data_IF_794454699338
#
_entry.id   IF_794454699338
#
_cell.length_a   1.000
_cell.length_b   1.000
_cell.length_c   1.000
_cell.angle_alpha   90.00
_cell.angle_beta   90.00
_cell.angle_gamma   90.00
#
_symmetry.space_group_name_H-M   'P 1'
#
loop_
_entity.id
_entity.type
_entity.pdbx_description
1 polymer ?
#
# COMPACT_ATOMS: atom_id res chain seq x y z
N UNK A 1 -3.07 4.31 0.64
CA UNK A 1 -3.95 5.38 1.92
C UNK A 1 -5.01 4.29 3.05
N UNK A 2 -5.70 4.02 2.83
CA UNK A 2 -6.53 3.05 4.12
C UNK A 2 -5.53 2.53 5.03
N UNK A 3 -4.56 1.58 4.94
CA UNK A 3 -3.35 0.97 5.57
C UNK A 3 -2.85 2.16 6.43
N UNK A 4 -2.10 3.59 5.75
CA UNK A 4 -1.18 4.42 6.46
C UNK A 4 -2.50 4.96 7.50
N UNK A 5 -3.86 5.14 7.08
CA UNK A 5 -4.66 5.70 8.28
C UNK A 5 -5.01 5.05 9.65
N UNK A 6 -4.67 3.36 9.30
CA UNK A 6 -4.43 2.76 10.32
C UNK A 6 -3.52 2.83 11.40
N UNK A 7 -2.28 3.05 10.88
CA UNK A 7 -1.75 3.45 11.64
C UNK A 7 -1.25 4.71 12.39
N UNK A 8 -1.84 5.75 10.93
CA UNK A 8 -1.45 7.18 11.68
C UNK A 8 -2.32 7.24 13.03
N UNK A 9 -3.60 6.59 12.89
CA UNK A 9 -4.34 6.74 13.80
C UNK A 9 -4.14 5.74 14.83
N UNK A 10 -3.92 4.80 15.23
CA UNK A 10 -3.38 4.30 16.30
C UNK A 10 -1.90 5.22 16.49
N UNK A 11 -1.34 5.60 16.28
CA UNK A 11 0.03 6.30 16.75
C UNK A 11 -0.36 7.40 17.16
N UNK A 12 -1.39 8.48 16.73
CA UNK A 12 -1.97 10.01 17.29
C UNK A 12 -2.65 9.72 18.46
N UNK A 13 -3.49 8.87 18.33
CA UNK A 13 -4.23 8.42 19.53
C UNK A 13 -3.99 7.84 21.16
N UNK A 14 -2.11 8.27 20.58
CA UNK A 14 -1.24 7.15 22.20
C UNK A 14 -1.76 5.64 22.25
N UNK A 15 -2.56 4.76 20.94
CA UNK A 15 -3.07 3.46 20.68
C UNK A 15 -3.93 3.57 21.80
N UNK A 16 -4.79 4.17 22.25
CA UNK A 16 -5.94 4.10 22.37
C UNK A 16 -7.08 3.88 21.70
N UNK A 17 -6.96 4.43 20.54
CA UNK A 17 -7.70 3.54 19.50
C UNK A 17 -7.19 2.72 18.37
N UNK A 18 -7.32 1.51 17.99
CA UNK A 18 -5.88 0.84 17.14
C UNK A 18 -5.24 0.73 17.59
N UNK A 19 -5.04 -0.65 18.11
CA UNK A 19 -4.14 -1.86 18.94
C UNK A 19 -3.52 -2.13 17.52
N UNK A 20 -2.21 -2.74 18.00
CA UNK A 20 -1.06 -3.33 17.09
C UNK A 20 -1.95 -4.28 15.95
N UNK A 21 -3.33 -5.45 16.44
CA UNK A 21 -3.48 -6.54 16.02
C UNK A 21 -4.63 -5.07 14.75
N UNK A 22 -5.46 -4.66 15.58
CA UNK A 22 -6.11 -3.58 14.65
C UNK A 22 -5.19 -3.21 13.50
N UNK A 23 -4.41 -2.77 13.69
CA UNK A 23 -3.44 -2.08 12.60
C UNK A 23 -3.24 -3.32 11.48
N UNK A 24 -2.34 -4.57 12.22
CA UNK A 24 -2.41 -5.34 11.03
C UNK A 24 -3.85 -6.14 10.19
N UNK A 25 -4.69 -6.42 10.80
CA UNK A 25 -6.13 -6.09 10.28
C UNK A 25 -6.38 -5.11 9.45
N UNK A 26 -6.23 -3.96 9.48
CA UNK A 26 -6.89 -2.75 8.64
C UNK A 26 -5.25 -2.82 7.40
N UNK A 27 -4.40 -3.45 7.95
CA UNK A 27 -3.58 -3.13 6.58
C UNK A 27 -3.95 -4.38 5.87
N UNK A 28 -3.97 -5.57 6.40
CA UNK A 28 -4.11 -6.58 5.67
C UNK A 28 -5.29 -6.88 4.24
N UNK A 29 -6.57 -5.65 5.20
CA UNK A 29 -7.80 -5.92 4.54
C UNK A 29 -7.75 -5.01 3.44
N UNK A 30 -7.22 -3.55 3.68
CA UNK A 30 -6.23 -2.76 2.84
C UNK A 30 -5.61 -3.09 1.36
N UNK A 31 -4.68 -4.34 1.74
CA UNK A 31 -4.35 -4.55 0.61
C UNK A 31 -4.97 -5.68 -0.16
N UNK A 32 -5.52 -6.71 0.23
CA UNK A 32 -7.15 -7.28 0.08
C UNK A 32 -7.89 -6.99 -0.96
N UNK A 33 -8.43 -5.78 -0.70
CA UNK A 33 -9.42 -5.26 -0.99
C UNK A 33 -8.34 -4.25 -3.15
N UNK A 34 -7.57 -3.88 -2.33
CA UNK A 34 -6.73 -3.38 -3.37
C UNK A 34 -6.42 -4.78 -4.42
N UNK A 35 -5.86 -5.48 -3.77
CA UNK A 35 -6.20 -7.20 -5.04
C UNK A 35 -6.67 -7.36 -6.02
N UNK A 36 -8.24 -7.14 -5.04
CA UNK A 36 -9.21 -7.84 -5.54
C UNK A 36 -9.55 -7.08 -6.96
N UNK A 37 -9.61 -5.29 -6.48
CA UNK A 37 -9.57 -4.57 -7.64
C UNK A 37 -8.71 -4.27 -8.94
N UNK A 38 -7.57 -4.72 -8.42
CA UNK A 38 -6.28 -4.62 -9.62
C UNK A 38 -6.16 -5.81 -10.28
N UNK A 39 -6.63 -7.38 -10.10
CA UNK A 39 -6.10 -8.40 -10.11
C UNK A 39 -6.02 -9.31 -11.72
N UNK A 40 -7.41 -8.55 -12.35
CA UNK A 40 -7.41 -8.85 -13.74
C UNK A 40 -6.24 -8.03 -15.04
N UNK A 41 -6.04 -7.13 -14.42
CA UNK A 41 -5.61 -5.57 -15.39
C UNK A 41 -4.04 -5.66 -14.95
N UNK A 42 -3.74 -6.16 -13.38
CA UNK A 42 -1.95 -6.12 -13.31
C UNK A 42 -1.32 -6.97 -12.72
N UNK A 43 -2.26 -8.13 -12.13
CA UNK A 43 -1.71 -8.95 -11.45
C UNK A 43 -1.63 -8.01 -9.91
N UNK A 44 -2.01 -7.01 -9.91
CA UNK A 44 -2.14 -6.01 -8.19
C UNK A 44 -0.62 -6.18 -7.15
N UNK A 45 0.16 -6.57 -8.20
CA UNK A 45 1.52 -6.58 -7.27
C UNK A 45 1.71 -5.49 -5.99
N UNK A 46 1.09 -4.34 -6.45
CA UNK A 46 0.85 -3.30 -5.33
C UNK A 46 2.42 -3.07 -4.18
N UNK A 47 3.51 -3.52 -5.13
CA UNK A 47 4.57 -3.39 -4.10
C UNK A 47 5.71 -4.27 -5.09
N UNK A 48 6.65 -3.00 -4.88
CA UNK A 48 8.20 -3.01 -5.90
C UNK A 48 9.07 -4.17 -5.54
N UNK A 49 9.00 -4.81 -4.97
CA UNK A 49 9.32 -6.41 -4.30
C UNK A 49 8.92 -7.55 -4.76
N UNK A 50 7.72 -7.20 -4.92
CA UNK A 50 6.36 -8.61 -5.47
C UNK A 50 6.86 -8.17 -6.88
N UNK A 51 7.19 -7.25 -7.59
CA UNK A 51 7.58 -7.02 -9.28
C UNK A 51 8.57 -7.18 -9.23
N UNK A 52 9.99 -7.25 -8.55
CA UNK A 52 10.80 -7.87 -8.70
C UNK A 52 10.46 -8.97 -8.85
N UNK A 53 10.46 -9.58 -8.08
CA UNK A 53 10.42 -11.27 -7.40
C UNK A 53 10.11 -11.56 -8.79
N UNK A 54 8.47 -11.32 -9.59
CA UNK A 54 8.06 -11.59 -10.31
C UNK A 54 9.25 -11.47 -11.98
N UNK A 55 9.65 -10.58 -12.21
CA UNK A 55 10.81 -10.00 -13.04
C UNK A 55 12.05 -11.12 -13.05
N UNK A 56 12.52 -11.34 -11.35
CA UNK A 56 13.76 -12.41 -11.40
C UNK A 56 12.86 -14.18 -11.48
N UNK A 57 11.35 -14.19 -11.95
CA UNK A 57 10.87 -15.23 -12.51
C UNK A 57 10.74 -15.32 -13.73
N UNK A 58 11.28 -14.64 -14.33
CA UNK A 58 10.81 -14.41 -15.88
C UNK A 58 9.33 -14.25 -15.96
N UNK A 59 8.62 -13.80 -15.20
CA UNK A 59 7.26 -13.74 -15.32
C UNK A 59 7.10 -11.90 -15.68
N UNK A 60 7.62 -11.35 -15.60
CA UNK A 60 7.12 -9.87 -15.64
C UNK A 60 8.14 -9.30 -16.53
N UNK A 61 8.19 -8.42 -17.56
CA UNK A 61 9.00 -8.02 -18.84
C UNK A 61 10.13 -6.96 -18.20
N UNK A 62 11.27 -6.86 -18.71
CA UNK A 62 12.21 -5.48 -17.60
C UNK A 62 11.25 -3.71 -17.73
N UNK A 63 10.74 -3.63 -18.97
CA UNK A 63 10.01 -2.13 -18.82
C UNK A 63 8.85 -1.87 -18.23
N UNK A 64 7.83 -3.38 -18.01
CA UNK A 64 6.68 -3.72 -17.25
C UNK A 64 7.11 -3.32 -15.73
N UNK A 65 8.24 -4.00 -15.48
CA UNK A 65 8.56 -3.99 -13.45
C UNK A 65 9.10 -2.17 -13.44
N UNK A 66 9.99 -1.58 -14.39
CA UNK A 66 10.33 -0.25 -14.13
C UNK A 66 8.95 0.29 -14.19
N UNK A 67 8.00 0.47 -14.68
CA UNK A 67 6.83 1.49 -15.07
C UNK A 67 5.86 0.78 -13.28
N UNK A 68 5.95 -0.34 -13.06
CA UNK A 68 5.04 -0.88 -11.53
C UNK A 68 5.76 -0.60 -11.04
N UNK A 69 7.53 -0.28 -11.15
CA UNK A 69 7.91 0.28 -9.38
C UNK A 69 7.97 1.77 -9.18
N UNK A 70 7.59 2.67 -10.65
CA UNK A 70 7.33 3.95 -10.49
C UNK A 70 5.75 4.26 -10.12
N UNK A 71 5.23 3.31 -10.41
CA UNK A 71 3.85 3.74 -10.36
C UNK A 71 3.49 3.37 -8.60
N UNK A 72 3.98 2.48 -8.43
CA UNK A 72 3.73 1.87 -7.20
C UNK A 72 4.94 3.04 -6.27
N UNK A 73 5.90 3.18 -6.27
CA UNK A 73 6.43 4.36 -5.19
C UNK A 73 5.69 5.92 -4.96
N UNK A 74 5.20 5.90 -7.02
CA UNK A 74 3.94 7.26 -6.46
C UNK A 74 3.00 6.95 -5.90
N UNK A 75 2.31 5.76 -5.77
CA UNK A 75 0.97 5.55 -5.18
C UNK A 75 1.11 5.53 -3.55
N UNK A 76 2.33 5.05 -3.21
CA UNK A 76 2.53 4.99 -1.93
C UNK A 76 2.86 6.61 -1.24
N UNK A 77 3.67 7.37 -1.74
CA UNK A 77 4.05 8.70 -1.71
C UNK A 77 2.69 9.77 -1.91
N UNK A 78 1.79 9.42 -2.85
CA UNK A 78 0.40 10.07 -2.75
C UNK A 78 -0.13 9.46 -1.70
N UNK A 79 -0.36 8.21 -1.45
CA UNK A 79 -0.88 7.35 0.12
C UNK A 79 -1.27 8.05 1.16
N UNK A 80 0.43 8.57 1.38
CA UNK A 80 1.44 9.27 2.95
C UNK A 80 0.88 10.90 2.30
N UNK A 81 0.91 11.24 1.48
CA UNK A 81 0.62 12.59 1.35
C UNK A 81 -0.82 13.26 2.12
N UNK A 82 -1.67 12.17 1.63
CA UNK A 82 -3.10 12.37 1.69
C UNK A 82 -3.31 11.80 2.93
N UNK A 83 -2.93 11.06 3.47
CA UNK A 83 -2.59 11.07 5.51
C UNK A 83 -2.66 11.92 6.22
N UNK A 84 -1.14 12.85 5.68
CA UNK A 84 -0.66 13.75 6.64
C UNK A 84 -1.54 14.89 6.19
N UNK A 85 -2.43 15.22 4.57
CA UNK A 85 -3.33 16.47 4.37
C UNK A 85 -4.62 16.08 5.89
N UNK A 86 -5.17 14.54 5.69
CA UNK A 86 -6.29 14.18 6.98
C UNK A 86 -5.92 14.47 7.77
N UNK A 87 -4.85 14.33 8.73
CA UNK A 87 -4.51 14.50 9.93
C UNK A 87 -3.69 16.17 10.18
N UNK A 88 -3.50 16.80 9.19
CA UNK A 88 -2.70 18.09 9.30
C UNK A 88 -3.45 19.43 9.80
N UNK A 89 -4.63 19.07 9.97
CA UNK A 89 -6.08 19.90 10.76
C UNK A 89 -6.52 19.36 12.22
N UNK A 90 -6.20 18.02 12.91
CA UNK A 90 -6.67 17.51 13.64
C UNK A 90 -5.32 18.02 14.80
#
# INVERSE_FOLDING_TARGET
YAGFNCTAQSILSKRENGDYLGVAIGWGLAITFAVQMGFNISGSHCNCSVSFFLFTLGELPFLHFIYYSLAQFAGGFLGSALTFLQYYGN
#
